data_IF_871619949428
#
_entry.id   IF_871619949428
#
_cell.length_a   1.000
_cell.length_b   1.000
_cell.length_c   1.000
_cell.angle_alpha   90.00
_cell.angle_beta   90.00
_cell.angle_gamma   90.00
#
_symmetry.space_group_name_H-M   'P 1'
#
loop_
_entity.id
_entity.type
_entity.pdbx_description
1 polymer ?
#
# COMPACT_ATOMS: atom_id res chain seq x y z
N UNK A 1 -25.86 -39.59 27.05
CA UNK A 1 -27.21 -38.44 26.70
C UNK A 1 -27.15 -38.80 25.54
N UNK A 2 -28.63 -38.11 25.08
CA UNK A 2 -28.57 -37.88 23.39
C UNK A 2 -27.80 -37.79 22.27
N UNK A 3 -26.36 -37.45 23.03
CA UNK A 3 -25.47 -36.98 22.38
C UNK A 3 -24.06 -37.80 22.08
N UNK A 4 -24.34 -38.48 23.48
CA UNK A 4 -23.08 -39.41 23.42
C UNK A 4 -23.00 -40.45 22.54
N UNK A 5 -21.87 -40.48 22.00
CA UNK A 5 -20.98 -41.66 21.30
C UNK A 5 -21.14 -41.19 19.87
N UNK A 6 -21.53 -39.82 19.56
CA UNK A 6 -22.06 -39.70 18.10
C UNK A 6 -20.35 -38.48 17.55
N UNK A 7 -19.94 -38.32 16.45
CA UNK A 7 -19.01 -37.51 15.89
C UNK A 7 -19.46 -35.79 16.45
N UNK A 8 -18.30 -35.04 16.78
CA UNK A 8 -18.39 -33.99 17.21
C UNK A 8 -19.26 -32.91 16.09
N UNK A 9 -18.68 -32.79 14.86
CA UNK A 9 -19.42 -32.39 14.27
C UNK A 9 -20.71 -32.33 13.68
N UNK A 10 -21.18 -34.04 13.52
CA UNK A 10 -22.62 -33.87 13.43
C UNK A 10 -23.49 -33.42 15.18
N UNK A 11 -22.55 -33.73 16.25
CA UNK A 11 -23.21 -33.22 17.21
C UNK A 11 -23.53 -31.74 17.33
N UNK A 12 -22.58 -30.80 16.60
CA UNK A 12 -23.22 -28.98 16.91
C UNK A 12 -24.18 -28.99 15.96
N UNK A 13 -24.43 -29.79 14.52
CA UNK A 13 -25.46 -28.82 14.20
C UNK A 13 -26.22 -29.63 14.97
N UNK A 14 -26.39 -31.08 15.57
CA UNK A 14 -28.11 -31.32 16.07
C UNK A 14 -28.33 -30.46 17.56
N UNK A 15 -27.30 -30.12 18.37
CA UNK A 15 -27.58 -29.14 19.25
C UNK A 15 -28.04 -27.72 18.31
N UNK A 16 -27.46 -27.02 17.31
CA UNK A 16 -28.05 -26.09 16.72
C UNK A 16 -29.80 -26.24 16.03
N UNK A 17 -29.42 -27.22 15.48
CA UNK A 17 -30.99 -27.87 15.29
C UNK A 17 -31.72 -27.47 16.89
N UNK A 18 -31.40 -28.64 17.72
CA UNK A 18 -32.18 -28.04 19.44
C UNK A 18 -32.62 -27.00 20.31
N UNK A 19 -31.62 -26.02 19.63
CA UNK A 19 -31.46 -24.66 20.33
C UNK A 19 -32.64 -23.71 19.12
N UNK A 20 -32.44 -24.07 18.09
CA UNK A 20 -33.60 -23.68 16.60
C UNK A 20 -35.09 -23.65 17.72
N UNK A 21 -35.00 -25.38 17.56
CA UNK A 21 -36.49 -25.86 18.26
C UNK A 21 -37.04 -25.24 19.55
N UNK A 22 -35.78 -25.03 20.12
CA UNK A 22 -36.33 -24.68 21.68
C UNK A 22 -36.46 -22.77 21.78
N UNK A 23 -36.09 -22.09 20.54
CA UNK A 23 -35.94 -20.91 20.47
C UNK A 23 -34.94 -19.90 21.38
N UNK A 24 -34.03 -20.66 21.80
CA UNK A 24 -33.45 -20.18 22.82
C UNK A 24 -31.80 -19.90 22.19
N UNK A 25 -31.42 -20.46 20.93
CA UNK A 25 -30.44 -19.87 20.13
C UNK A 25 -29.90 -20.57 19.16
N UNK A 26 -28.83 -20.89 18.59
CA UNK A 26 -28.57 -21.34 17.15
C UNK A 26 -27.37 -20.62 16.19
N UNK A 27 -27.15 -21.66 14.87
CA UNK A 27 -25.75 -21.30 14.14
C UNK A 27 -25.44 -19.56 14.18
N UNK A 28 -24.58 -19.35 14.92
CA UNK A 28 -24.01 -17.90 13.91
C UNK A 28 -22.08 -18.14 13.63
N UNK A 29 -21.99 -16.76 12.63
CA UNK A 29 -20.81 -16.71 11.89
C UNK A 29 -20.28 -15.22 12.52
N UNK A 30 -19.14 -15.60 13.46
CA UNK A 30 -18.34 -14.55 13.96
C UNK A 30 -17.24 -14.21 13.40
N UNK A 31 -16.54 -12.92 13.15
CA UNK A 31 -15.30 -12.68 12.83
C UNK A 31 -14.34 -11.81 13.18
N UNK A 32 -13.31 -12.03 13.39
CA UNK A 32 -12.27 -11.51 14.45
C UNK A 32 -11.63 -10.05 13.82
N UNK A 33 -12.19 -9.82 12.46
CA UNK A 33 -12.21 -8.49 12.24
C UNK A 33 -13.08 -7.16 12.35
N UNK A 34 -12.47 -6.42 12.99
CA UNK A 34 -13.35 -5.24 13.44
C UNK A 34 -13.67 -4.41 12.34
N UNK A 35 -14.49 -3.37 12.50
CA UNK A 35 -14.45 -1.68 12.22
C UNK A 35 -13.28 -1.02 11.79
N UNK A 36 -13.24 -0.34 10.89
CA UNK A 36 -12.16 0.52 10.64
C UNK A 36 -12.36 2.03 11.21
N UNK A 37 -11.61 2.03 12.16
CA UNK A 37 -11.48 3.16 12.89
C UNK A 37 -10.51 4.02 12.19
N UNK A 38 -11.23 5.49 11.59
CA UNK A 38 -10.37 5.65 10.39
C UNK A 38 -9.85 7.32 11.32
N UNK A 39 -11.00 8.59 12.08
CA UNK A 39 -10.50 9.65 12.73
C UNK A 39 -9.39 9.54 13.67
N UNK A 40 -8.58 10.43 13.26
CA UNK A 40 -7.33 10.68 13.86
C UNK A 40 -7.19 12.24 14.63
N UNK A 41 -7.01 12.44 15.86
CA UNK A 41 -7.02 13.71 16.75
C UNK A 41 -5.45 14.24 16.24
N UNK A 42 -5.26 14.25 14.98
CA UNK A 42 -3.66 14.94 14.51
C UNK A 42 -4.53 15.77 13.24
N UNK A 43 -3.65 17.19 13.42
CA UNK A 43 -3.15 18.23 11.75
C UNK A 43 -3.46 17.58 10.64
N UNK A 44 -1.87 16.61 10.48
CA UNK A 44 -1.50 16.56 9.55
C UNK A 44 -2.52 15.34 8.79
N UNK A 45 -3.57 15.37 8.09
CA UNK A 45 -4.45 14.09 7.42
C UNK A 45 -5.81 14.88 6.80
N UNK A 46 -6.58 14.07 5.88
CA UNK A 46 -7.35 14.44 5.20
C UNK A 46 -8.75 14.93 5.93
N UNK A 47 -9.11 16.42 6.05
CA UNK A 47 -10.43 16.95 7.25
C UNK A 47 -11.53 15.95 6.87
N UNK A 48 -12.74 15.44 7.68
CA UNK A 48 -13.59 14.52 7.63
C UNK A 48 -14.28 15.91 7.03
N UNK A 49 -15.48 15.45 6.18
CA UNK A 49 -16.10 16.90 5.62
C UNK A 49 -17.46 15.99 6.14
N UNK A 50 -17.90 16.38 7.41
CA UNK A 50 -18.85 16.34 8.44
C UNK A 50 -18.88 17.88 9.02
N UNK A 51 -20.09 18.10 9.42
CA UNK A 51 -20.41 19.36 10.26
C UNK A 51 -21.14 18.78 11.61
N UNK A 52 -20.73 19.04 12.75
CA UNK A 52 -21.82 18.83 13.62
C UNK A 52 -22.73 19.94 14.17
N UNK A 53 -24.16 20.04 14.10
CA UNK A 53 -25.15 20.56 14.69
C UNK A 53 -26.14 20.02 15.49
N UNK A 54 -25.60 21.27 16.48
CA UNK A 54 -26.73 20.73 17.63
C UNK A 54 -28.21 20.49 17.64
N UNK A 55 -28.59 20.74 16.39
CA UNK A 55 -29.77 21.04 16.01
C UNK A 55 -30.14 19.31 15.39
N UNK A 56 -29.13 19.33 13.99
CA UNK A 56 -29.36 18.47 12.73
C UNK A 56 -28.99 17.37 13.07
N UNK A 57 -27.61 16.68 14.13
CA UNK A 57 -27.07 16.14 13.86
C UNK A 57 -25.72 16.34 13.23
N UNK A 58 -25.07 15.21 12.93
CA UNK A 58 -23.58 15.07 12.05
C UNK A 58 -24.07 15.16 10.41
N UNK A 59 -24.13 16.45 9.86
CA UNK A 59 -24.54 16.67 8.38
C UNK A 59 -22.94 16.35 7.46
N UNK A 60 -23.00 16.08 6.37
CA UNK A 60 -22.38 16.00 5.34
C UNK A 60 -21.85 17.79 4.71
N UNK A 61 -20.56 17.74 4.75
CA UNK A 61 -20.27 19.05 3.70
C UNK A 61 -21.10 19.75 2.22
N UNK A 62 -21.45 20.20 1.87
CA UNK A 62 -21.91 20.38 0.30
C UNK A 62 -20.54 19.82 -0.23
N UNK A 63 -20.99 19.12 -1.56
CA UNK A 63 -19.67 19.11 -2.73
C UNK A 63 -19.11 19.94 -3.02
N UNK A 64 -19.67 21.40 -3.15
CA UNK A 64 -19.41 22.50 -3.75
C UNK A 64 -18.48 22.88 -2.92
N UNK A 65 -18.70 22.67 -1.38
CA UNK A 65 -17.77 23.45 -0.37
C UNK A 65 -16.25 22.44 -0.48
N UNK A 66 -16.03 21.37 -0.92
CA UNK A 66 -14.85 20.62 -0.71
C UNK A 66 -13.40 21.37 -2.33
N UNK A 67 -12.50 21.25 -1.61
CA UNK A 67 -12.24 20.54 -1.15
C UNK A 67 -12.27 21.38 0.94
N UNK A 68 -12.37 20.58 1.59
CA UNK A 68 -11.95 21.41 2.86
C UNK A 68 -10.49 21.72 3.29
N UNK A 69 -9.57 22.42 3.05
CA UNK A 69 -8.30 22.94 3.31
C UNK A 69 -8.03 22.52 5.32
N UNK A 70 -6.74 22.23 5.13
CA UNK A 70 -6.15 22.65 6.68
C UNK A 70 -5.65 24.36 6.65
N UNK A 71 -5.58 24.61 7.74
CA UNK A 71 -5.78 26.00 7.89
C UNK A 71 -3.83 26.43 8.29
N UNK A 72 -3.63 26.86 7.50
CA UNK A 72 -2.42 27.04 7.66
C UNK A 72 -1.27 27.58 8.70
N UNK A 73 -2.31 28.57 9.50
CA UNK A 73 -1.67 28.82 10.41
C UNK A 73 -2.65 28.00 12.19
N UNK A 74 -1.92 27.14 12.64
CA UNK A 74 -2.27 26.44 13.55
C UNK A 74 -1.34 26.26 14.92
N UNK A 75 -1.59 26.66 16.24
CA UNK A 75 -1.33 26.70 17.16
C UNK A 75 -1.07 24.73 17.44
N UNK A 76 0.18 24.88 17.70
CA UNK A 76 0.80 22.81 17.80
C UNK A 76 1.49 23.55 19.60
N UNK A 77 0.35 22.58 20.14
CA UNK A 77 1.06 22.60 21.79
C UNK A 77 1.27 21.47 22.28
N UNK A 78 2.14 20.92 22.89
CA UNK A 78 3.19 20.30 23.12
C UNK A 78 2.09 19.73 24.70
N UNK A 79 1.25 20.56 24.98
CA UNK A 79 0.39 19.75 25.98
C UNK A 79 -0.94 19.55 25.92
N UNK A 80 -1.45 19.50 24.74
CA UNK A 80 -2.59 19.03 24.30
C UNK A 80 -2.84 17.98 24.36
N UNK A 81 -3.55 17.37 26.00
CA UNK A 81 -3.83 15.89 26.06
C UNK A 81 -3.42 14.97 24.87
N UNK A 82 -3.56 13.70 24.82
CA UNK A 82 -3.26 12.97 23.90
C UNK A 82 -5.13 12.72 23.54
N UNK A 83 -5.82 13.70 24.10
CA UNK A 83 -7.37 13.51 23.35
C UNK A 83 -7.65 15.09 22.47
N UNK A 84 -7.02 15.99 22.19
CA UNK A 84 -7.64 16.66 21.66
C UNK A 84 -6.97 16.97 20.18
N UNK A 85 -7.49 16.68 19.53
CA UNK A 85 -7.30 17.44 18.09
C UNK A 85 -6.61 18.83 17.44
N UNK A 86 -5.77 18.98 17.13
CA UNK A 86 -5.14 20.40 16.88
C UNK A 86 -6.27 21.43 16.09
N UNK A 87 -6.84 20.81 15.16
CA UNK A 87 -8.23 21.50 14.21
C UNK A 87 -8.97 22.09 15.11
N UNK A 88 -9.49 21.25 16.42
CA UNK A 88 -10.74 21.79 17.32
C UNK A 88 -10.15 23.39 17.78
N UNK A 89 -8.90 23.90 17.74
CA UNK A 89 -8.41 25.07 18.86
C UNK A 89 -8.38 26.50 17.17
N UNK A 90 -8.54 25.87 16.33
CA UNK A 90 -8.51 26.53 15.39
C UNK A 90 -9.75 27.22 14.96
N UNK A 91 -10.41 28.38 15.73
CA UNK A 91 -11.57 29.16 15.67
C UNK A 91 -12.03 29.19 13.94
N UNK A 92 -11.29 29.61 13.47
CA UNK A 92 -11.55 29.97 11.62
C UNK A 92 -11.62 28.69 11.05
N UNK A 93 -11.01 27.94 11.33
CA UNK A 93 -11.41 26.71 10.61
C UNK A 93 -12.90 25.32 11.13
N UNK A 94 -13.01 25.78 12.86
CA UNK A 94 -13.42 24.84 13.62
C UNK A 94 -15.18 25.42 13.46
N UNK A 95 -15.29 26.66 12.92
CA UNK A 95 -16.82 27.81 13.72
C UNK A 95 -17.19 27.59 11.84
N UNK A 96 -18.20 27.45 11.86
CA UNK A 96 -19.03 27.00 10.77
C UNK A 96 -20.72 27.31 10.67
N UNK A 97 -21.45 27.30 9.34
CA UNK A 97 -22.56 27.16 9.53
C UNK A 97 -23.07 26.03 9.24
N UNK A 98 -24.86 25.29 9.00
CA UNK A 98 -25.04 24.27 9.35
C UNK A 98 -25.86 24.66 7.89
N UNK A 99 -25.28 23.52 6.36
CA UNK A 99 -26.11 23.55 5.72
C UNK A 99 -27.60 22.81 5.23
N UNK A 100 -28.29 22.70 6.09
CA UNK A 100 -29.20 22.62 6.60
C UNK A 100 -30.46 23.44 7.19
N UNK A 101 -30.00 23.73 8.24
CA UNK A 101 -30.77 24.41 8.89
C UNK A 101 -30.19 26.44 9.41
N UNK A 102 -29.22 26.73 8.87
CA UNK A 102 -28.32 27.81 8.96
C UNK A 102 -27.76 28.29 10.10
N UNK A 103 -27.95 27.39 11.22
CA UNK A 103 -27.79 27.49 12.41
C UNK A 103 -26.17 27.59 12.76
N UNK A 104 -25.24 27.84 13.81
CA UNK A 104 -24.04 28.02 13.98
C UNK A 104 -24.14 25.97 14.40
N UNK A 105 -22.42 25.87 13.98
CA UNK A 105 -22.08 24.59 14.10
C UNK A 105 -21.02 24.34 13.56
N UNK A 106 -20.16 22.98 14.61
CA UNK A 106 -18.82 23.00 14.21
C UNK A 106 -18.35 21.75 12.95
N UNK A 107 -17.44 22.25 12.17
CA UNK A 107 -16.87 21.54 11.48
C UNK A 107 -16.23 20.41 12.67
N UNK A 108 -16.11 18.50 11.95
CA UNK A 108 -15.49 17.46 12.38
C UNK A 108 -13.78 18.00 12.75
N UNK A 109 -13.08 18.04 13.81
CA UNK A 109 -11.92 18.53 14.61
C UNK A 109 -11.11 17.08 13.77
N UNK A 110 -11.31 15.68 13.64
CA UNK A 110 -10.34 14.90 13.37
C UNK A 110 -10.34 14.72 11.78
N UNK A 111 -9.02 14.27 11.81
CA UNK A 111 -8.46 14.08 10.19
C UNK A 111 -8.48 12.45 9.79
N UNK A 112 -8.92 12.23 8.65
CA UNK A 112 -8.54 10.72 8.23
C UNK A 112 -7.19 10.29 8.37
N UNK A 113 -6.76 8.71 8.43
CA UNK A 113 -6.03 8.10 8.98
C UNK A 113 -5.23 7.74 7.69
N UNK A 114 -3.85 7.44 7.29
CA UNK A 114 -3.16 7.52 5.98
C UNK A 114 -3.72 6.63 5.45
N UNK A 115 -3.81 5.41 5.96
CA UNK A 115 -4.48 4.29 5.22
C UNK A 115 -5.69 4.57 4.07
N UNK A 116 -6.31 5.51 4.63
CA UNK A 116 -7.66 5.89 3.30
C UNK A 116 -6.66 6.75 2.29
N UNK A 117 -5.70 7.77 2.43
CA UNK A 117 -5.60 7.98 1.25
C UNK A 117 -4.69 6.69 0.65
N UNK A 118 -3.91 5.90 1.05
CA UNK A 118 -3.23 4.67 0.52
C UNK A 118 -4.09 3.17 -0.42
N UNK A 119 -5.01 3.18 0.32
CA UNK A 119 -6.76 2.01 0.02
C UNK A 119 -6.53 2.93 -1.84
N UNK A 120 -6.57 3.49 -2.13
CA UNK A 120 -7.09 4.06 -3.77
C UNK A 120 -6.52 5.04 -4.36
N UNK A 121 -5.09 4.86 -4.29
CA UNK A 121 -3.83 5.90 -5.22
C UNK A 121 -3.80 5.28 -6.25
N UNK A 122 -3.66 4.10 -6.70
CA UNK A 122 -3.95 3.06 -7.54
C UNK A 122 -5.10 3.40 -8.48
N UNK A 123 -6.28 3.62 -7.74
CA UNK A 123 -6.96 4.28 -8.78
C UNK A 123 -6.64 6.03 -9.49
N UNK A 124 -6.00 6.42 -8.50
CA UNK A 124 -5.84 8.19 -9.30
C UNK A 124 -4.98 8.18 -10.00
N UNK A 125 -3.65 7.29 -10.13
CA UNK A 125 -2.22 7.44 -11.03
C UNK A 125 -2.79 7.31 -12.78
N UNK A 126 -3.63 6.55 -12.89
CA UNK A 126 -3.61 6.34 -14.60
C UNK A 126 -3.99 8.32 -15.07
N UNK A 127 -4.78 8.78 -14.21
CA UNK A 127 -4.62 10.14 -14.19
C UNK A 127 -5.26 11.35 -13.44
N UNK A 128 -3.68 10.98 -12.81
CA UNK A 128 -3.60 12.40 -11.99
C UNK A 128 -3.99 13.87 -11.95
N UNK A 129 -4.23 14.06 -12.73
CA UNK A 129 -5.26 15.81 -13.14
C UNK A 129 -6.31 15.54 -13.34
N UNK A 130 -7.33 14.16 -13.32
CA UNK A 130 -8.41 14.50 -13.20
C UNK A 130 -9.37 15.37 -12.68
N UNK A 131 -10.47 16.29 -12.81
CA UNK A 131 -10.93 17.32 -12.18
C UNK A 131 -12.28 16.94 -11.87
N UNK A 132 -12.95 16.49 -12.41
CA UNK A 132 -14.62 15.90 -12.40
C UNK A 132 -14.37 14.37 -11.40
N UNK A 133 -13.82 14.55 -10.89
CA UNK A 133 -13.84 13.21 -9.55
C UNK A 133 -12.85 12.61 -9.29
N UNK A 134 -12.86 11.39 -8.15
CA UNK A 134 -11.70 11.11 -7.80
C UNK A 134 -10.51 10.50 -8.55
N UNK A 135 -11.23 9.71 -9.81
CA UNK A 135 -10.02 8.88 -10.98
C UNK A 135 -11.24 9.47 -12.05
N UNK A 136 -10.35 8.83 -13.06
CA UNK A 136 -10.97 9.23 -14.69
C UNK A 136 -11.93 7.81 -15.17
N UNK A 137 -12.59 7.82 -15.24
CA UNK A 137 -13.38 6.48 -15.82
C UNK A 137 -12.93 5.80 -16.80
N UNK A 138 -12.42 6.59 -17.86
CA UNK A 138 -12.04 6.01 -19.18
C UNK A 138 -10.22 5.80 -19.50
N UNK A 139 -9.70 5.89 -17.76
CA UNK A 139 -8.45 5.47 -17.66
C UNK A 139 -8.25 3.92 -16.73
N UNK A 140 -9.37 3.68 -16.32
CA UNK A 140 -9.76 2.73 -15.55
C UNK A 140 -8.86 1.04 -16.15
N UNK A 141 -8.85 1.16 -17.64
CA UNK A 141 -8.42 0.31 -18.66
C UNK A 141 -7.04 -0.02 -17.98
N UNK A 142 -6.38 0.23 -17.16
CA UNK A 142 -4.93 0.42 -16.70
C UNK A 142 -5.00 -0.58 -15.19
N UNK A 143 -6.18 -0.68 -15.08
CA UNK A 143 -6.43 -1.31 -14.13
C UNK A 143 -7.18 -2.53 -14.10
N UNK A 144 -7.27 -3.69 -13.27
CA UNK A 144 -6.54 -3.74 -11.98
C UNK A 144 -5.08 -4.13 -12.00
N UNK A 145 -4.22 -3.52 -10.79
CA UNK A 145 -2.57 -3.78 -10.98
C UNK A 145 -2.39 -4.93 -11.73
N UNK A 146 -1.53 -5.21 -12.75
CA UNK A 146 -1.19 -6.45 -12.74
C UNK A 146 0.03 -7.21 -12.24
N UNK A 147 1.33 -6.45 -11.71
CA UNK A 147 2.03 -6.73 -10.46
C UNK A 147 2.31 -5.39 -9.52
N UNK A 148 1.99 -6.11 -8.42
CA UNK A 148 2.27 -4.93 -7.33
C UNK A 148 3.68 -5.95 -6.23
N UNK A 149 3.98 -4.98 -5.84
CA UNK A 149 5.37 -5.10 -5.61
C UNK A 149 5.23 -3.94 -4.23
N UNK A 150 5.20 -4.98 -2.72
CA UNK A 150 5.56 -3.95 -1.61
C UNK A 150 5.87 -5.55 -0.36
N UNK A 151 6.32 -4.51 0.72
CA UNK A 151 7.10 -4.94 1.94
C UNK A 151 5.56 -6.30 2.86
N UNK A 152 5.77 -7.07 3.29
CA UNK A 152 5.22 -7.70 3.94
C UNK A 152 4.32 -6.84 5.25
N UNK A 153 5.05 -6.35 5.92
CA UNK A 153 4.84 -5.23 6.61
C UNK A 153 3.13 -5.25 6.61
N UNK A 154 2.57 -4.91 5.22
CA UNK A 154 1.12 -4.00 5.04
C UNK A 154 0.21 -5.09 4.50
N UNK A 155 0.20 -6.48 4.96
CA UNK A 155 -0.49 -7.76 4.68
C UNK A 155 -1.74 -7.24 5.48
N UNK A 156 -1.78 -6.50 6.72
CA UNK A 156 -3.38 -7.03 7.55
C UNK A 156 -3.58 -5.15 7.39
N UNK A 157 -2.94 -4.31 6.82
CA UNK A 157 -3.43 -2.80 6.86
C UNK A 157 -3.62 -2.58 5.45
N UNK A 158 -2.77 -1.78 4.85
CA UNK A 158 -2.80 -1.45 3.26
C UNK A 158 -3.54 -2.73 2.62
N UNK A 159 -3.02 -4.07 2.17
CA UNK A 159 -3.43 -4.63 1.29
C UNK A 159 -4.86 -4.91 1.52
N UNK A 160 -5.22 -5.00 2.55
CA UNK A 160 -6.46 -5.18 3.15
C UNK A 160 -7.30 -4.04 3.11
N UNK A 161 -6.90 -3.09 3.16
CA UNK A 161 -7.97 -1.43 2.98
C UNK A 161 -8.40 -1.43 1.66
N UNK A 162 -7.00 -1.42 0.70
CA UNK A 162 -7.17 -1.10 -0.40
C UNK A 162 -8.15 -2.60 -1.07
N UNK A 163 -7.82 -3.59 -0.47
CA UNK A 163 -9.32 -4.95 -1.02
C UNK A 163 -10.94 -4.31 -0.74
N UNK A 164 -10.76 -4.25 0.67
CA UNK A 164 -11.79 -3.23 0.99
C UNK A 164 -12.40 -1.82 0.38
N UNK A 165 -11.34 -0.75 0.23
CA UNK A 165 -12.18 -0.05 -0.56
C UNK A 165 -12.83 -0.64 -2.14
N UNK A 166 -11.73 -1.37 -2.63
CA UNK A 166 -12.13 -1.73 -4.49
C UNK A 166 -13.53 -2.42 -4.10
N UNK A 167 -13.74 -3.11 -3.40
CA UNK A 167 -15.03 -3.93 -3.42
C UNK A 167 -15.94 -3.09 -2.79
N UNK A 168 -15.87 -2.02 -2.30
CA UNK A 168 -16.53 -0.86 -2.12
C UNK A 168 -17.45 -0.03 -3.46
N UNK A 169 -16.66 0.50 -3.55
CA UNK A 169 -16.27 1.20 -5.32
C UNK A 169 -16.99 0.53 -6.22
N UNK A 170 -16.55 -1.32 -6.32
CA UNK A 170 -17.21 -1.72 -7.00
C UNK A 170 -18.82 -2.22 -7.02
N UNK A 171 -19.07 -2.49 -5.61
CA UNK A 171 -21.10 -2.48 -5.15
C UNK A 171 -21.45 -0.85 -5.34
N UNK A 172 -20.88 0.00 -5.01
CA UNK A 172 -21.00 1.50 -5.44
C UNK A 172 -20.99 1.51 -7.20
N UNK A 173 -20.74 0.90 -7.88
CA UNK A 173 -21.03 0.78 -9.35
C UNK A 173 -19.88 1.43 -9.98
N UNK A 174 -18.86 1.91 -9.26
CA UNK A 174 -18.07 2.90 -10.22
C UNK A 174 -16.64 1.81 -11.17
N UNK A 175 -16.54 0.90 -10.46
CA UNK A 175 -15.35 -0.04 -11.20
C UNK A 175 -15.90 -1.54 -11.30
N UNK A 176 -15.41 -2.20 -12.39
CA UNK A 176 -15.88 -3.26 -12.69
C UNK A 176 -14.79 -4.52 -12.58
N UNK A 177 -14.59 -4.78 -11.49
CA UNK A 177 -13.53 -5.73 -11.10
C UNK A 177 -13.03 -6.03 -9.27
N UNK A 178 -12.63 -6.94 -8.77
CA UNK A 178 -13.11 -7.41 -7.86
C UNK A 178 -11.73 -7.61 -6.99
N UNK A 179 -10.28 -7.26 -7.27
CA UNK A 179 -9.21 -7.18 -6.84
C UNK A 179 -8.23 -6.41 -7.16
N UNK A 180 -7.45 -5.37 -6.60
CA UNK A 180 -6.52 -4.27 -6.88
C UNK A 180 -5.63 -5.07 -7.02
N UNK A 181 -5.28 -5.64 -7.34
CA UNK A 181 -3.57 -6.61 -7.78
C UNK A 181 -4.10 -7.82 -8.13
N UNK A 182 -3.61 -8.18 -9.13
CA UNK A 182 -3.58 -9.71 -9.60
C UNK A 182 -2.75 -10.22 -9.09
N UNK A 183 -0.91 -9.98 -8.89
CA UNK A 183 0.18 -10.33 -8.71
C UNK A 183 0.83 -10.06 -7.36
N UNK A 184 0.84 -10.21 -6.32
CA UNK A 184 1.50 -9.59 -5.22
C UNK A 184 3.13 -10.21 -5.07
N UNK A 185 3.97 -9.49 -5.00
CA UNK A 185 5.30 -9.86 -5.09
C UNK A 185 6.07 -9.19 -3.62
N UNK A 186 6.29 -10.09 -2.53
CA UNK A 186 6.62 -9.39 -1.35
C UNK A 186 8.68 -9.02 -1.54
N UNK A 187 9.02 -7.57 -1.68
CA UNK A 187 10.68 -7.85 -1.35
C UNK A 187 11.23 -8.27 -0.32
N UNK A 188 11.91 -8.66 -0.53
CA UNK A 188 12.95 -9.07 0.80
C UNK A 188 13.28 -7.79 1.95
N UNK A 189 13.62 -7.80 2.70
CA UNK A 189 14.25 -6.81 3.79
C UNK A 189 15.65 -6.70 3.44
N UNK A 190 16.20 -5.56 2.65
CA UNK A 190 17.77 -5.30 3.33
C UNK A 190 18.44 -5.13 4.53
N UNK A 191 19.43 -5.50 4.92
CA UNK A 191 19.94 -5.38 6.33
C UNK A 191 21.22 -4.93 5.91
N UNK A 192 21.38 -4.37 7.25
CA UNK A 192 23.50 -4.00 7.20
C UNK A 192 23.73 -5.12 8.53
N UNK A 193 25.17 -5.35 8.61
CA UNK A 193 25.31 -5.90 9.47
C UNK A 193 24.43 -7.07 10.12
N UNK A 194 23.52 -7.97 9.73
CA UNK A 194 22.87 -8.63 9.95
C UNK A 194 21.33 -8.19 10.77
N UNK A 195 21.10 -6.98 10.37
CA UNK A 195 20.31 -6.25 11.52
C UNK A 195 19.48 -5.12 10.45
N UNK A 196 18.21 -5.06 10.41
CA UNK A 196 17.19 -4.23 9.64
C UNK A 196 17.80 -2.74 9.93
N UNK A 197 17.81 -2.21 8.69
CA UNK A 197 18.50 -0.86 8.70
C UNK A 197 17.32 0.08 9.22
N UNK A 198 17.46 1.12 10.17
CA UNK A 198 16.94 1.67 10.74
C UNK A 198 17.71 3.25 11.17
N UNK A 199 17.29 4.39 11.27
CA UNK A 199 17.63 6.12 11.62
C UNK A 199 18.35 5.76 13.47
N UNK A 200 17.28 4.98 13.96
CA UNK A 200 17.50 4.39 15.54
C UNK A 200 18.96 3.89 15.99
N UNK A 201 19.34 3.39 14.97
CA UNK A 201 20.22 2.03 14.89
C UNK A 201 20.89 2.94 14.34
N UNK A 202 21.74 4.01 13.61
CA UNK A 202 22.66 4.35 12.54
C UNK A 202 23.70 3.75 11.85
N UNK A 203 22.74 2.64 11.07
CA UNK A 203 23.20 1.83 10.35
C UNK A 203 22.64 1.46 9.07
N UNK A 204 22.12 2.83 8.69
CA UNK A 204 21.18 3.46 7.36
C UNK A 204 22.30 3.78 6.36
N UNK A 205 21.88 2.85 4.98
CA UNK A 205 23.33 3.08 4.17
C UNK A 205 22.07 4.29 3.37
N UNK A 206 23.44 5.64 2.86
CA UNK A 206 22.45 6.56 1.79
C UNK A 206 22.41 6.03 0.36
N UNK A 207 22.07 5.89 -0.67
CA UNK A 207 22.40 5.50 -2.23
C UNK A 207 23.45 6.28 -2.18
N UNK A 208 22.96 7.86 -2.42
CA UNK A 208 23.74 8.68 -2.97
C UNK A 208 24.74 8.50 -2.89
N UNK A 209 25.67 8.01 -2.03
CA UNK A 209 27.00 7.87 -1.91
C UNK A 209 27.84 7.25 -2.66
N UNK A 210 26.78 5.83 -3.07
CA UNK A 210 27.32 4.78 -3.68
C UNK A 210 27.08 5.23 -5.67
N UNK A 211 25.91 6.03 -5.21
CA UNK A 211 25.21 6.72 -7.00
C UNK A 211 26.40 7.43 -7.42
N UNK A 212 26.79 8.46 -6.92
CA UNK A 212 27.84 8.94 -7.15
C UNK A 212 29.20 8.68 -7.37
N UNK A 213 29.79 7.64 -6.63
CA UNK A 213 31.06 6.89 -6.76
C UNK A 213 30.96 5.95 -8.03
N UNK A 214 29.71 5.21 -8.38
CA UNK A 214 29.47 3.73 -8.60
C UNK A 214 28.80 4.10 -10.24
N UNK A 215 28.00 4.78 -9.93
CA UNK A 215 26.74 5.38 -10.89
C UNK A 215 25.32 4.58 -10.47
N UNK A 216 24.12 4.93 -10.98
CA UNK A 216 22.83 4.27 -10.79
C UNK A 216 22.63 3.23 -11.10
N UNK A 217 23.23 2.57 -12.64
CA UNK A 217 23.66 1.51 -13.20
C UNK A 217 24.32 0.48 -12.37
N UNK A 218 25.34 0.60 -11.81
CA UNK A 218 25.55 -0.32 -11.08
C UNK A 218 25.25 -0.57 -9.53
N UNK A 219 24.46 0.67 -8.95
CA UNK A 219 23.87 0.30 -7.92
C UNK A 219 22.41 -0.29 -8.11
N UNK A 220 21.50 -0.15 -9.12
CA UNK A 220 20.85 -0.95 -9.31
C UNK A 220 20.94 -2.47 -9.47
N UNK A 221 21.99 -2.73 -10.39
CA UNK A 221 22.51 -3.96 -10.76
C UNK A 221 22.87 -5.24 -9.31
N UNK A 222 23.59 -4.28 -8.57
CA UNK A 222 24.32 -4.90 -7.01
C UNK A 222 23.03 -4.82 -5.96
N UNK A 223 21.77 -3.98 -6.14
CA UNK A 223 20.46 -4.51 -5.33
C UNK A 223 20.16 -6.09 -5.91
N UNK A 224 20.03 -6.11 -7.42
CA UNK A 224 18.95 -7.13 -8.15
C UNK A 224 20.16 -8.95 -8.09
N UNK A 225 21.70 -8.29 -7.35
CA UNK A 225 22.65 -9.49 -7.68
C UNK A 225 22.71 -9.79 -6.45
N UNK A 226 22.71 -8.83 -5.12
CA UNK A 226 23.08 -9.68 -3.74
C UNK A 226 22.20 -10.37 -3.43
N UNK A 227 21.39 -10.78 -3.92
CA UNK A 227 20.74 -12.08 -3.49
C UNK A 227 18.92 -12.00 -4.18
N UNK A 228 18.35 -13.01 -3.73
CA UNK A 228 17.08 -13.27 -4.26
C UNK A 228 16.10 -12.46 -4.24
N UNK A 229 15.10 -11.80 -4.61
CA UNK A 229 14.31 -10.92 -4.44
C UNK A 229 13.18 -10.54 -3.22
N UNK A 230 12.97 -11.94 -3.17
CA UNK A 230 11.70 -11.89 -2.10
C UNK A 230 12.79 -12.49 -0.57
N UNK A 231 13.50 -12.56 -0.49
CA UNK A 231 14.76 -13.24 0.55
C UNK A 231 15.48 -11.94 1.00
N UNK A 232 15.93 -11.02 0.07
CA UNK A 232 16.51 -9.61 0.67
C UNK A 232 18.20 -10.02 0.40
N UNK A 233 18.70 -9.20 1.70
CA UNK A 233 20.07 -9.83 1.79
C UNK A 233 21.00 -8.92 2.54
N UNK A 234 21.81 -9.17 3.12
CA UNK A 234 23.30 -8.23 3.50
C UNK A 234 23.40 -7.52 3.22
N UNK A 235 23.48 -6.05 3.24
CA UNK A 235 24.45 -5.02 2.28
C UNK A 235 26.05 -4.92 2.47
N UNK A 236 26.83 -4.86 1.82
CA UNK A 236 27.62 -4.80 1.71
C UNK A 236 28.48 -3.78 1.28
N UNK A 237 29.42 -2.71 1.59
CA UNK A 237 29.80 -1.78 0.83
C UNK A 237 30.91 -1.90 -0.32
N UNK A 238 31.36 -3.43 0.32
CA UNK A 238 32.63 -4.03 -1.16
C UNK A 238 31.65 -4.68 -2.17
N UNK A 239 30.68 -5.05 -1.92
CA UNK A 239 30.26 -6.28 -2.90
C UNK A 239 30.04 -5.22 -4.32
N UNK A 240 29.38 -4.00 -4.46
CA UNK A 240 29.02 -3.63 -5.18
C UNK A 240 30.45 -3.14 -6.22
N UNK A 241 31.06 -3.22 -5.69
CA UNK A 241 32.88 -2.94 -6.53
C UNK A 241 32.78 -4.35 -7.51
N UNK A 242 32.60 -5.29 -7.28
CA UNK A 242 32.52 -6.68 -7.97
C UNK A 242 31.39 -5.85 -9.62
N UNK A 243 30.36 -5.66 -9.08
CA UNK A 243 29.62 -5.25 -10.01
C UNK A 243 29.80 -4.18 -11.16
N UNK A 244 30.60 -2.89 -10.32
CA UNK A 244 31.32 -1.48 -10.99
C UNK A 244 32.09 -2.15 -11.92
N UNK A 245 32.37 -3.12 -11.80
CA UNK A 245 34.22 -4.09 -12.36
C UNK A 245 33.52 -4.92 -13.79
N UNK A 246 31.75 -5.36 -13.33
CA UNK A 246 31.29 -6.16 -14.63
C UNK A 246 31.01 -5.33 -15.68
N UNK A 247 30.17 -4.04 -15.05
CA UNK A 247 30.05 -2.70 -15.81
C UNK A 247 30.57 -2.32 -16.93
N UNK A 248 32.30 -2.06 -16.20
CA UNK A 248 33.35 -1.85 -17.10
C UNK A 248 33.82 -2.81 -18.10
N UNK A 249 33.39 -3.61 -17.90
CA UNK A 249 33.88 -4.86 -18.55
C UNK A 249 32.66 -5.08 -20.09
N UNK A 250 32.03 -5.14 -19.49
CA UNK A 250 30.31 -4.88 -20.48
C UNK A 250 30.86 -3.70 -21.63
N UNK A 251 30.90 -2.37 -21.14
CA UNK A 251 31.30 -1.13 -21.60
C UNK A 251 32.78 -1.36 -22.40
N UNK A 252 33.81 -2.09 -22.31
CA UNK A 252 34.78 -2.15 -22.78
C UNK A 252 35.01 -3.16 -23.91
N UNK A 253 33.61 -4.00 -23.58
CA UNK A 253 33.20 -4.87 -24.80
C UNK A 253 32.57 -4.39 -25.43
N UNK A 254 31.57 -3.50 -25.46
CA UNK A 254 31.25 -2.64 -26.45
C UNK A 254 32.12 -1.65 -27.51
N UNK A 255 33.20 -1.78 -26.73
CA UNK A 255 33.91 -0.37 -27.43
C UNK A 255 34.84 -1.33 -28.25
N UNK A 256 35.12 -2.89 -28.36
CA UNK A 256 35.43 -3.52 -29.39
C UNK A 256 35.05 -3.16 -30.87
N UNK A 257 35.98 -4.04 -31.86
CA UNK A 257 35.37 -3.56 -33.23
C UNK A 257 34.55 -4.47 -33.83
N UNK A 258 33.52 -4.46 -34.02
CA UNK A 258 32.34 -5.42 -34.57
C UNK A 258 33.58 -6.68 -35.42
N UNK A 259 32.95 -7.90 -34.95
CA UNK A 259 34.10 -9.14 -35.25
C UNK A 259 33.64 -9.33 -36.76
N UNK A 260 34.36 -9.59 -37.79
CA UNK A 260 33.79 -10.34 -38.75
C UNK A 260 33.33 -11.60 -38.80
N UNK A 261 33.79 -12.07 -38.10
CA UNK A 261 33.31 -13.77 -37.92
C UNK A 261 31.84 -13.77 -37.67
N UNK A 262 31.16 -14.48 -38.17
CA UNK A 262 30.21 -15.37 -38.29
C UNK A 262 29.88 -15.86 -36.93
N UNK A 263 28.49 -15.73 -36.29
CA UNK A 263 28.46 -16.68 -35.08
C UNK A 263 28.07 -18.15 -35.54
N UNK A 264 28.78 -18.88 -34.74
CA UNK A 264 29.04 -20.06 -35.33
C UNK A 264 27.44 -20.78 -34.46
N UNK A 265 27.06 -22.38 -34.36
CA UNK A 265 26.27 -22.87 -33.93
C UNK A 265 26.22 -22.63 -32.54
N UNK A 266 27.55 -22.68 -31.84
CA UNK A 266 27.48 -23.06 -30.27
C UNK A 266 27.18 -22.05 -29.83
N UNK A 267 27.58 -20.14 -30.19
CA UNK A 267 27.80 -19.29 -29.68
C UNK A 267 26.41 -18.78 -30.10
N UNK A 268 25.32 -19.58 -31.55
CA UNK A 268 23.43 -19.23 -31.40
C UNK A 268 22.87 -19.87 -30.41
N UNK A 269 23.53 -21.23 -30.06
CA UNK A 269 22.68 -22.07 -28.61
C UNK A 269 23.04 -21.23 -27.23
N UNK A 270 24.22 -20.49 -26.89
CA UNK A 270 24.38 -19.97 -25.79
C UNK A 270 23.39 -18.88 -26.14
N UNK A 271 23.53 -17.94 -27.13
CA UNK A 271 22.84 -16.70 -26.76
C UNK A 271 21.43 -16.88 -27.03
N UNK A 272 20.66 -18.18 -27.17
CA UNK A 272 19.09 -18.46 -27.27
C UNK A 272 18.75 -19.01 -25.72
N UNK A 273 20.00 -20.36 -25.16
CA UNK A 273 19.43 -20.43 -23.55
C UNK A 273 19.60 -19.12 -22.93
N UNK A 274 20.68 -18.25 -23.43
CA UNK A 274 21.00 -17.30 -22.48
C UNK A 274 19.44 -16.34 -22.42
N UNK A 275 19.04 -16.03 -23.75
CA UNK A 275 17.46 -15.12 -23.90
C UNK A 275 16.65 -15.87 -22.64
N UNK A 276 16.61 -16.74 -23.22
CA UNK A 276 15.44 -17.96 -22.53
C UNK A 276 15.57 -18.05 -21.27
N UNK A 277 16.57 -18.02 -20.44
CA UNK A 277 16.83 -17.90 -19.20
C UNK A 277 16.53 -16.87 -18.65
N UNK A 278 17.58 -15.81 -19.03
CA UNK A 278 16.71 -14.04 -18.66
C UNK A 278 15.18 -14.09 -18.75
N UNK A 279 14.68 -14.04 -19.90
CA UNK A 279 13.07 -13.71 -19.94
C UNK A 279 12.44 -14.64 -18.76
N UNK A 280 12.91 -15.95 -18.76
CA UNK A 280 11.77 -16.27 -17.76
C UNK A 280 12.31 -16.09 -16.08
N UNK A 281 13.57 -15.39 -15.80
CA UNK A 281 14.12 -15.65 -14.60
C UNK A 281 13.37 -14.10 -14.57
N UNK A 282 13.16 -12.77 -15.20
CA UNK A 282 12.64 -11.83 -15.47
C UNK A 282 11.57 -11.79 -15.07
N UNK A 283 10.47 -12.60 -15.52
CA UNK A 283 8.96 -12.97 -15.30
C UNK A 283 8.63 -13.54 -13.72
N UNK A 284 9.76 -14.52 -13.48
CA UNK A 284 9.65 -15.00 -12.18
C UNK A 284 10.13 -13.72 -10.46
N UNK A 285 10.58 -12.77 -10.68
CA UNK A 285 11.71 -11.97 -10.32
C UNK A 285 12.26 -12.34 -9.67
N UNK A 286 13.53 -13.54 -10.67
CA UNK A 286 14.93 -14.19 -9.98
C UNK A 286 15.89 -13.42 -10.71
N UNK A 287 16.55 -12.05 -10.18
CA UNK A 287 17.22 -10.90 -10.68
C UNK A 287 18.53 -11.60 -10.34
N UNK A 288 18.91 -12.52 -9.97
CA UNK A 288 20.44 -13.07 -9.40
C UNK A 288 21.01 -13.60 -10.41
#
# INVERSE_FOLDING_TARGET
GEFSGKDSKEVINLINERLIELGCGGATVQYKLHDWLISRQRYWGTPIPIIHCGKCGAVPVPESDLPLLLPEEIEFSSTYGEDLSPLATSESFINTICPECGKEAHRDPDTMDTFVCSSWYYLRYPNAHYDKGPFDPEELKWLPVDCYIGGAEHATMHLLYARFITKALRDGGYLNFDEPFLKLYHQGTITKDSAKMSKSRGNTVSPDEFIEKHGSDTFRAYLMFMGPFDEGGDWNDTGITGISRFMSKIWRFCQLPDSENKADEKDLRMLHQTIQSVTNDMHQMKFN
#
